data_IF_844854726994
#
_entry.id   IF_844854726994
#
_cell.length_a   1.000
_cell.length_b   1.000
_cell.length_c   1.000
_cell.angle_alpha   90.00
_cell.angle_beta   90.00
_cell.angle_gamma   90.00
#
_symmetry.space_group_name_H-M   'P 1'
#
loop_
_entity.id
_entity.type
_entity.pdbx_description
1 polymer ?
#
# COMPACT_ATOMS: atom_id res chain seq x y z
N UNK A 1 20.79 14.99 21.77
CA UNK A 1 20.80 13.66 20.97
C UNK A 1 19.89 12.44 21.47
N UNK A 2 18.64 12.37 20.75
CA UNK A 2 17.39 11.82 21.03
C UNK A 2 17.88 10.18 21.48
N UNK A 3 17.64 9.43 21.89
CA UNK A 3 17.70 8.16 22.14
C UNK A 3 16.60 7.62 21.53
N UNK A 4 16.84 7.00 20.28
CA UNK A 4 15.89 5.83 19.40
C UNK A 4 16.00 4.83 20.59
N UNK A 5 14.29 4.49 21.02
CA UNK A 5 14.21 3.46 22.14
C UNK A 5 13.99 2.04 20.73
N UNK A 6 13.88 1.22 21.08
CA UNK A 6 13.97 -0.38 20.69
C UNK A 6 12.93 0.27 19.47
N UNK A 7 13.25 -0.12 17.99
CA UNK A 7 12.13 -0.10 17.06
C UNK A 7 10.84 -1.63 17.24
N UNK A 8 9.72 -1.74 17.14
CA UNK A 8 9.29 -2.49 16.94
C UNK A 8 9.22 -3.37 15.18
N UNK A 9 8.97 -4.57 15.21
CA UNK A 9 9.04 -4.99 13.57
C UNK A 9 7.84 -5.72 13.64
N UNK A 10 7.09 -6.13 12.44
CA UNK A 10 6.45 -7.11 12.32
C UNK A 10 6.85 -8.43 12.64
N UNK A 11 5.76 -9.45 12.88
CA UNK A 11 5.81 -11.03 12.99
C UNK A 11 5.32 -11.49 11.73
N UNK A 12 5.34 -12.45 11.89
CA UNK A 12 4.67 -13.15 11.04
C UNK A 12 3.17 -13.51 10.88
N UNK A 13 2.73 -13.37 12.55
CA UNK A 13 1.46 -13.37 12.94
C UNK A 13 0.39 -12.27 12.08
N UNK A 14 -0.68 -12.43 11.22
CA UNK A 14 -1.58 -11.55 11.10
C UNK A 14 -1.93 -11.03 11.88
N UNK A 15 -2.71 -11.44 12.94
CA UNK A 15 -3.97 -11.13 13.57
C UNK A 15 -3.02 -10.26 14.56
N UNK A 16 -1.61 -10.28 15.34
CA UNK A 16 -0.80 -9.60 15.79
C UNK A 16 -0.13 -8.14 15.15
N UNK A 17 -0.09 -8.25 14.18
CA UNK A 17 0.77 -7.21 13.42
C UNK A 17 -1.10 -6.65 12.78
N UNK A 18 -2.13 -7.08 12.88
CA UNK A 18 -2.95 -6.40 12.32
C UNK A 18 -3.48 -5.29 13.69
N UNK A 19 -3.74 -5.99 14.69
CA UNK A 19 -3.96 -5.66 16.14
C UNK A 19 -2.92 -4.19 16.31
N UNK A 20 -1.81 -4.33 16.36
CA UNK A 20 -0.86 -3.26 16.28
C UNK A 20 -1.00 -2.30 15.52
N UNK A 21 -1.46 -2.66 14.34
CA UNK A 21 -1.55 -1.51 13.13
C UNK A 21 -2.83 -0.34 13.49
N UNK A 22 -3.99 -1.42 13.95
CA UNK A 22 -5.33 -0.73 14.11
C UNK A 22 -5.07 0.07 15.51
N UNK A 23 -4.37 -0.62 16.18
CA UNK A 23 -3.99 0.28 18.02
C UNK A 23 -3.48 1.76 17.41
N UNK A 24 -2.27 2.08 16.64
CA UNK A 24 -1.31 2.81 16.54
C UNK A 24 -2.11 3.88 15.81
N UNK A 25 -2.83 3.26 14.69
CA UNK A 25 -3.92 4.59 13.87
C UNK A 25 -4.85 4.51 14.30
N UNK A 26 -4.98 4.41 15.85
CA UNK A 26 -6.72 4.57 16.27
C UNK A 26 -7.82 4.60 15.75
N UNK A 27 -7.96 3.03 15.19
CA UNK A 27 -9.11 2.77 14.97
C UNK A 27 -10.13 2.79 15.43
N UNK A 28 -11.49 3.28 15.27
CA UNK A 28 -12.85 3.13 16.09
C UNK A 28 -12.21 4.98 16.34
N UNK A 29 -11.50 5.74 16.14
CA UNK A 29 -11.73 7.13 16.75
C UNK A 29 -11.25 7.88 15.07
N UNK A 30 -9.87 7.28 14.45
CA UNK A 30 -9.72 7.84 13.22
C UNK A 30 -11.02 7.61 12.07
N UNK A 31 -11.86 8.58 12.12
CA UNK A 31 -13.04 7.90 11.24
C UNK A 31 -12.25 7.58 9.44
N UNK A 32 -10.95 8.63 9.46
CA UNK A 32 -10.49 8.37 7.79
C UNK A 32 -9.72 6.85 7.90
N UNK A 33 -9.61 6.37 8.83
CA UNK A 33 -8.99 5.15 8.83
C UNK A 33 -9.89 4.01 8.36
N UNK A 34 -8.92 3.68 6.87
CA UNK A 34 -9.72 2.29 6.20
C UNK A 34 -8.72 1.00 6.30
N UNK A 35 -9.21 0.03 6.94
CA UNK A 35 -8.91 -1.49 6.94
C UNK A 35 -9.65 -2.33 6.03
N UNK A 36 -9.33 -2.57 5.32
CA UNK A 36 -10.36 -4.16 4.50
C UNK A 36 -9.32 -5.32 4.35
N UNK A 37 -10.05 -6.03 5.35
CA UNK A 37 -9.79 -7.44 5.10
C UNK A 37 -10.29 -8.11 3.76
N UNK A 38 -9.22 -9.25 3.98
CA UNK A 38 -9.32 -9.55 2.49
C UNK A 38 -8.40 -11.24 2.76
N UNK A 39 -8.63 -11.90 1.66
CA UNK A 39 -7.80 -13.14 1.43
C UNK A 39 -7.17 -12.98 0.24
N UNK A 40 -6.10 -13.40 0.38
CA UNK A 40 -5.22 -13.68 -1.22
C UNK A 40 -4.42 -15.06 -0.74
N UNK A 41 -4.66 -15.92 -1.71
CA UNK A 41 -3.64 -17.09 -1.88
C UNK A 41 -4.11 -18.30 -0.86
N UNK A 42 -5.65 -17.63 -0.22
CA UNK A 42 -5.87 -18.35 1.07
C UNK A 42 -5.30 -17.85 1.87
N UNK A 43 -4.70 -17.25 2.66
CA UNK A 43 -3.96 -16.76 3.79
C UNK A 43 -4.98 -15.12 4.26
N UNK A 44 -5.30 -14.74 5.18
CA UNK A 44 -5.24 -13.62 5.83
C UNK A 44 -4.40 -12.50 5.30
N UNK A 45 -5.22 -11.39 5.02
CA UNK A 45 -4.45 -9.67 4.02
C UNK A 45 -5.51 -9.07 4.98
N UNK A 46 -4.77 -7.92 4.58
CA UNK A 46 -5.43 -6.18 4.54
C UNK A 46 -4.75 -5.42 4.09
N UNK A 47 -5.67 -4.62 3.75
CA UNK A 47 -5.30 -2.90 3.12
C UNK A 47 -5.43 -2.40 4.28
N UNK A 48 -4.07 -1.28 4.13
CA UNK A 48 -4.90 -0.13 5.47
C UNK A 48 -4.15 1.01 4.86
N UNK A 49 -5.08 1.53 4.44
CA UNK A 49 -4.75 3.42 4.26
C UNK A 49 -5.78 4.47 5.16
N UNK A 50 -5.73 5.80 4.77
CA UNK A 50 -6.68 7.22 5.17
C UNK A 50 -7.21 7.09 4.38
N UNK A 51 -8.78 7.69 4.00
CA UNK A 51 -9.75 8.33 3.52
C UNK A 51 -8.97 9.35 3.15
N UNK A 52 -9.50 9.77 1.51
CA UNK A 52 -9.02 10.96 0.77
C UNK A 52 -7.49 10.80 0.06
N UNK A 53 -6.28 10.47 0.17
CA UNK A 53 -5.41 9.84 0.17
C UNK A 53 -4.84 8.99 -1.39
N UNK A 54 -5.93 8.34 -1.81
CA UNK A 54 -5.51 7.20 -2.39
C UNK A 54 -7.02 7.11 -3.32
N UNK A 55 -6.71 7.22 -4.92
CA UNK A 55 -7.94 6.94 -5.75
C UNK A 55 -8.47 5.84 -5.95
N UNK A 56 -9.66 5.63 -5.78
CA UNK A 56 -10.67 4.74 -6.02
C UNK A 56 -10.55 3.47 -6.75
N UNK A 57 -9.87 4.07 -7.90
CA UNK A 57 -9.82 2.97 -9.24
C UNK A 57 -8.26 2.58 -9.02
N UNK A 58 -7.59 3.22 -8.47
CA UNK A 58 -6.20 2.39 -8.13
C UNK A 58 -5.43 1.22 -7.09
N UNK A 59 -7.00 1.90 -5.96
CA UNK A 59 -7.23 0.73 -5.02
C UNK A 59 -8.01 -0.51 -5.45
N UNK A 60 -8.74 -0.05 -6.07
CA UNK A 60 -9.56 -1.37 -7.01
C UNK A 60 -8.89 -2.08 -7.59
N UNK A 61 -8.19 -1.84 -8.47
CA UNK A 61 -7.27 -2.15 -9.28
C UNK A 61 -6.19 -2.87 -8.41
N UNK A 62 -5.57 -2.81 -7.45
CA UNK A 62 -4.40 -3.33 -6.80
C UNK A 62 -5.49 -4.39 -5.69
N UNK A 63 -6.86 -4.50 -5.54
CA UNK A 63 -7.50 -5.42 -4.67
C UNK A 63 -7.90 -6.19 -5.86
N UNK A 64 -8.20 -6.19 -7.13
CA UNK A 64 -8.49 -6.86 -7.94
C UNK A 64 -7.75 -7.90 -8.63
N UNK A 65 -6.66 -7.29 -8.61
CA UNK A 65 -5.46 -7.79 -8.96
C UNK A 65 -4.52 -9.14 -8.18
N UNK A 66 -4.96 -8.64 -6.63
CA UNK A 66 -3.86 -9.33 -5.87
C UNK A 66 -5.29 -10.25 -5.37
N UNK A 67 -6.55 -10.20 -5.75
CA UNK A 67 -7.45 -10.95 -5.27
C UNK A 67 -7.65 -12.19 -6.79
N UNK A 68 -7.08 -11.99 -7.24
CA UNK A 68 -6.88 -13.25 -8.48
C UNK A 68 -6.18 -13.89 -8.71
N UNK A 69 -4.99 -13.48 -7.61
CA UNK A 69 -4.00 -14.36 -7.29
C UNK A 69 -4.45 -16.38 -6.35
N UNK A 70 -3.97 -17.21 -7.15
CA UNK A 70 -4.42 -18.33 -7.28
C UNK A 70 -3.59 -18.74 -5.92
N UNK A 71 -3.78 -19.27 -5.53
CA UNK A 71 -3.06 -20.47 -3.95
C UNK A 71 -1.86 -20.93 -4.52
N UNK A 72 -1.66 -21.87 -5.63
CA UNK A 72 -0.47 -22.38 -6.75
C UNK A 72 0.62 -21.10 -6.53
N UNK A 73 0.36 -19.83 -6.90
CA UNK A 73 1.38 -19.39 -6.83
C UNK A 73 2.37 -18.69 -5.31
N UNK A 74 1.61 -19.10 -4.09
CA UNK A 74 1.85 -18.81 -3.30
C UNK A 74 2.86 -20.05 -2.60
N UNK A 75 2.72 -21.41 -3.67
CA UNK A 75 3.38 -22.37 -3.38
C UNK A 75 4.68 -22.53 -4.05
N UNK A 76 5.28 -21.31 -4.79
CA UNK A 76 6.19 -21.53 -6.03
C UNK A 76 7.01 -20.09 -5.98
N UNK A 77 6.46 -19.57 -5.02
CA UNK A 77 6.84 -17.74 -4.90
C UNK A 77 6.67 -17.04 -3.68
N UNK A 78 7.78 -16.36 -3.45
CA UNK A 78 7.95 -15.66 -2.30
C UNK A 78 6.54 -14.93 -2.69
N UNK A 79 5.88 -14.18 -1.14
CA UNK A 79 4.94 -13.73 -1.41
C UNK A 79 5.13 -11.56 -2.23
N UNK A 80 6.53 -11.22 -1.44
CA UNK A 80 7.18 -10.73 -2.56
C UNK A 80 6.92 -10.49 -3.76
N UNK A 81 7.87 -11.25 -4.73
CA UNK A 81 7.54 -11.79 -6.21
C UNK A 81 6.10 -12.16 -6.75
N UNK A 82 5.18 -12.73 -5.50
CA UNK A 82 3.97 -12.60 -6.28
C UNK A 82 3.24 -10.93 -6.49
N UNK A 83 3.32 -10.27 -5.39
CA UNK A 83 2.96 -9.02 -5.20
C UNK A 83 3.63 -8.17 -6.20
N UNK A 84 4.84 -8.19 -6.58
CA UNK A 84 5.42 -7.21 -7.53
C UNK A 84 4.68 -7.75 -9.01
N UNK A 85 4.78 -8.98 -9.42
CA UNK A 85 3.84 -9.35 -10.65
C UNK A 85 2.50 -9.22 -10.37
N UNK A 86 1.61 -9.29 -9.37
CA UNK A 86 0.20 -8.85 -9.60
C UNK A 86 -0.16 -7.66 -9.05
N UNK A 87 0.31 -6.37 -8.70
CA UNK A 87 0.20 -5.06 -9.39
C UNK A 87 1.07 -4.58 -9.96
N UNK A 88 0.63 -4.64 -11.18
CA UNK A 88 1.07 -3.71 -12.52
C UNK A 88 0.68 -2.04 -12.35
N UNK A 89 1.81 -1.28 -12.69
CA UNK A 89 1.79 0.52 -12.70
C UNK A 89 1.92 1.27 -11.03
N UNK A 90 2.62 0.37 -10.07
CA UNK A 90 2.61 1.14 -8.85
C UNK A 90 3.92 0.64 -8.45
N UNK A 91 4.57 1.84 -7.80
CA UNK A 91 5.39 1.63 -6.81
C UNK A 91 5.21 0.72 -5.84
N UNK A 92 5.91 -0.61 -5.29
CA UNK A 92 5.59 -1.01 -4.97
C UNK A 92 7.26 -1.06 -3.59
N UNK A 93 7.31 -0.82 -2.58
CA UNK A 93 8.38 -0.94 -1.06
C UNK A 93 7.95 -2.01 -0.44
N UNK A 94 9.11 -2.66 0.47
CA UNK A 94 8.40 -3.60 1.30
C UNK A 94 9.43 -3.00 2.76
N UNK A 95 8.66 -3.26 3.80
CA UNK A 95 8.90 -2.37 5.17
C UNK A 95 8.47 -3.25 6.43
N UNK A 96 9.61 -3.35 7.43
CA UNK A 96 9.14 -4.31 8.55
C UNK A 96 9.38 -3.73 9.71
N UNK A 97 9.51 -1.97 9.63
CA UNK A 97 10.00 -1.66 11.37
C UNK A 97 8.19 -0.76 11.26
N UNK A 98 7.71 -0.70 12.37
CA UNK A 98 6.40 -0.79 12.41
C UNK A 98 5.94 1.28 12.79
N UNK A 99 6.96 2.00 12.98
CA UNK A 99 7.09 3.01 12.96
C UNK A 99 7.47 3.58 11.58
N UNK A 100 7.93 3.23 10.50
CA UNK A 100 7.97 3.76 8.93
C UNK A 100 6.73 3.34 8.38
N UNK A 101 6.11 2.13 8.35
CA UNK A 101 4.86 1.72 7.56
C UNK A 101 3.62 2.83 8.69
N UNK A 102 3.47 2.90 9.83
CA UNK A 102 2.76 3.67 10.42
C UNK A 102 3.16 5.11 9.52
N UNK A 103 4.24 6.01 9.44
CA UNK A 103 4.32 6.95 9.07
C UNK A 103 3.96 6.92 7.31
N UNK A 104 4.87 5.62 7.12
CA UNK A 104 3.63 5.32 5.21
C UNK A 104 2.37 5.46 4.77
N UNK A 105 1.53 5.31 5.78
CA UNK A 105 0.10 5.35 5.73
C UNK A 105 -0.45 7.01 6.26
N UNK A 106 0.12 7.34 7.09
CA UNK A 106 -0.02 8.76 7.55
C UNK A 106 0.45 9.54 6.47
N UNK A 107 1.37 9.26 5.95
CA UNK A 107 1.71 10.20 4.43
C UNK A 107 0.58 9.72 3.78
N UNK A 108 -0.36 8.81 3.67
CA UNK A 108 -0.95 8.64 2.40
C UNK A 108 -0.70 7.78 1.69
N UNK A 109 0.35 6.51 1.90
CA UNK A 109 -0.11 5.43 1.10
C UNK A 109 -0.45 4.52 1.71
N UNK A 110 -0.81 3.02 0.72
CA UNK A 110 -1.88 2.31 1.08
C UNK A 110 -0.89 0.96 1.51
N UNK A 111 -0.96 0.56 2.76
CA UNK A 111 -0.02 -0.33 3.40
C UNK A 111 -1.01 -1.91 3.17
N UNK A 112 -0.27 -3.15 2.55
CA UNK A 112 -0.32 -4.53 2.30
C UNK A 112 -0.15 -5.44 3.85
N UNK A 113 -1.03 -5.81 4.42
CA UNK A 113 -0.30 -6.82 5.36
C UNK A 113 -0.39 -8.31 4.84
N UNK A 114 -0.09 -9.43 5.42
CA UNK A 114 -0.33 -10.58 4.57
C UNK A 114 0.32 -11.95 6.15
N UNK A 115 -0.51 -13.09 6.05
CA UNK A 115 -0.31 -13.92 7.22
C UNK A 115 0.77 -14.77 6.49
N UNK A 116 1.51 -15.08 7.30
CA UNK A 116 3.19 -15.81 7.45
C UNK A 116 4.34 -14.60 6.43
N UNK A 117 4.41 -13.15 6.44
CA UNK A 117 5.13 -12.35 6.29
C UNK A 117 5.62 -11.42 7.46
N UNK A 118 6.74 -11.34 7.50
CA UNK A 118 7.76 -10.38 8.49
C UNK A 118 7.60 -8.72 7.48
N UNK A 119 7.67 -9.04 6.31
CA UNK A 119 7.22 -7.71 5.79
C UNK A 119 6.02 -7.38 4.95
N UNK A 120 5.53 -5.64 5.26
CA UNK A 120 4.58 -5.44 4.51
C UNK A 120 4.18 -4.86 3.39
N UNK A 121 3.87 -4.59 2.88
CA UNK A 121 4.22 -3.88 0.96
C UNK A 121 3.56 -2.78 1.55
N UNK A 122 4.31 -1.70 1.24
CA UNK A 122 4.07 0.22 1.24
C UNK A 122 3.76 0.15 -1.08
N UNK A 123 2.53 0.26 -1.09
CA UNK A 123 1.85 0.27 -2.29
C UNK A 123 1.61 2.31 -2.28
N UNK A 124 2.25 3.00 -3.34
CA UNK A 124 2.74 4.27 -3.76
C UNK A 124 1.56 4.71 -4.70
N UNK A 125 -0.09 5.27 -4.76
CA UNK A 125 -0.78 5.27 -5.47
C UNK A 125 -0.84 6.51 -6.34
N UNK A 126 0.67 7.54 -6.50
CA UNK A 126 0.81 8.25 -6.71
C UNK A 126 1.20 8.24 -8.36
N UNK A 127 0.74 7.78 -9.11
CA UNK A 127 0.87 7.89 -10.52
C UNK A 127 1.33 9.43 -10.49
N UNK A 128 2.41 9.85 -11.22
CA UNK A 128 2.86 10.81 -11.56
C UNK A 128 2.24 10.93 -13.00
N UNK A 129 1.10 11.64 -13.20
CA UNK A 129 0.83 11.69 -14.49
C UNK A 129 2.20 11.91 -15.48
N UNK A 130 2.18 11.78 -16.44
CA UNK A 130 3.24 12.13 -17.25
C UNK A 130 2.88 12.87 -17.93
N UNK A 131 3.49 14.37 -17.76
CA UNK A 131 2.94 15.51 -18.50
C UNK A 131 2.99 15.05 -19.60
N UNK A 132 1.57 14.95 -20.00
CA UNK A 132 1.11 15.28 -21.57
C UNK A 132 1.85 16.96 -21.48
N UNK A 133 2.29 16.44 -22.72
CA UNK A 133 3.10 18.07 -23.40
C UNK A 133 1.96 19.01 -23.80
N UNK A 134 0.83 19.42 -23.06
CA UNK A 134 0.36 20.59 -23.51
C UNK A 134 1.26 21.40 -24.60
N UNK A 135 1.45 21.02 -25.82
CA UNK A 135 1.58 22.21 -26.73
C UNK A 135 1.13 23.46 -26.08
N UNK A 136 1.97 24.51 -25.81
CA UNK A 136 1.96 26.30 -25.88
C UNK A 136 1.08 26.26 -27.00
N UNK A 137 -0.75 26.72 -27.00
CA UNK A 137 -0.58 27.46 -28.24
C UNK A 137 0.08 28.52 -28.76
N UNK A 138 1.00 28.44 -29.73
CA UNK A 138 1.61 29.87 -30.03
C UNK A 138 0.59 30.49 -30.85
N UNK A 139 0.00 31.27 -30.11
CA UNK A 139 -0.53 32.61 -30.63
C UNK A 139 -0.17 32.43 -31.72
N UNK A 140 -0.23 32.94 -32.69
CA UNK A 140 -0.03 32.84 -34.78
C UNK A 140 -0.48 34.24 -34.05
N UNK A 141 0.46 35.41 -34.06
CA UNK A 141 0.25 36.74 -34.56
C UNK A 141 0.27 36.74 -36.01
N UNK A 142 -1.43 36.94 -36.21
CA UNK A 142 -1.26 37.36 -37.67
C UNK A 142 -1.45 38.73 -37.68
N UNK A 143 -0.27 39.58 -38.40
CA UNK A 143 -0.03 40.45 -39.35
C UNK A 143 -0.60 41.81 -38.73
N UNK A 144 0.10 42.62 -37.97
CA UNK A 144 -0.12 44.19 -37.65
C UNK A 144 0.90 44.90 -37.46
#
# INVERSE_FOLDING_TARGET
>A
MFKKGPHLYLGKDYDINLDIMKKELAEGENFDLIVREVRVGGRKAAFICLDGFVKDDIMTECMKSLLALKKEVFLSSTVKSILEKGVPYVELTTENKIDELLYSVLSGSVLFIIDGSEEAFIIDPRTYPARNPEEPDIERVVRG
#
